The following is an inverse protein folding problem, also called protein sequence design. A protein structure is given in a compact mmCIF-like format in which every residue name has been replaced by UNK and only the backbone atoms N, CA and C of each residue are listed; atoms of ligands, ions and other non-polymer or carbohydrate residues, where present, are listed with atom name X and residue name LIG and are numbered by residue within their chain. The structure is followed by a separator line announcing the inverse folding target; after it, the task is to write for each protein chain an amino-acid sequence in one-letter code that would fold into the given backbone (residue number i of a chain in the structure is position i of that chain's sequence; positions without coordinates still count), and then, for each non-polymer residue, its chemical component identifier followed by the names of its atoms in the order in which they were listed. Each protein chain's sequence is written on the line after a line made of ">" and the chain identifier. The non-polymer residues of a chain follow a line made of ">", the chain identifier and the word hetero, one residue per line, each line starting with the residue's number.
data_IF_616416243859
#
_entry.id   IF_616416243859
#
_cell.length_a   1.000
_cell.length_b   1.000
_cell.length_c   1.000
_cell.angle_alpha   90.00
_cell.angle_beta   90.00
_cell.angle_gamma   90.00
#
_symmetry.space_group_name_H-M   'P 1'
#
loop_
_entity.id
_entity.type
_entity.pdbx_description
1 polymer ?
#
# COMPACT_ATOMS: atom_id res chain seq x y z
N UNK A 1 10.83 -17.23 -6.33
CA UNK A 1 10.05 -15.90 -6.68
C UNK A 1 9.63 -16.02 -4.61
N UNK A 2 8.64 -14.55 -4.83
CA UNK A 2 8.19 -15.05 -3.90
C UNK A 2 6.68 -14.93 -3.80
N UNK A 3 5.90 -15.79 -3.32
CA UNK A 3 4.48 -16.80 -3.46
C UNK A 3 3.25 -15.63 -2.83
N UNK A 4 3.14 -15.14 -1.55
CA UNK A 4 2.70 -14.19 -0.84
C UNK A 4 3.45 -13.57 0.24
N UNK A 5 3.22 -12.58 0.78
CA UNK A 5 3.55 -12.35 2.25
C UNK A 5 2.47 -11.42 3.05
N UNK A 6 2.62 -11.72 4.49
CA UNK A 6 2.10 -11.49 5.81
C UNK A 6 2.70 -10.41 6.18
N UNK A 7 2.06 -9.58 6.89
CA UNK A 7 2.34 -8.30 7.05
C UNK A 7 1.98 -8.42 8.71
N UNK A 8 2.59 -8.56 10.19
CA UNK A 8 2.23 -8.24 11.22
C UNK A 8 2.48 -6.78 11.66
N UNK A 9 1.55 -6.31 12.65
CA UNK A 9 1.53 -4.81 13.51
C UNK A 9 1.03 -5.49 14.71
N UNK A 10 1.51 -4.45 15.82
CA UNK A 10 1.19 -4.10 17.37
C UNK A 10 0.64 -2.66 17.43
N UNK A 11 -1.05 -2.81 17.68
CA UNK A 11 -1.60 -1.90 18.06
C UNK A 11 -1.14 -1.28 19.60
N UNK A 12 -0.78 -0.18 19.33
CA UNK A 12 -0.04 0.52 20.41
C UNK A 12 -1.18 1.56 20.91
N UNK A 13 -2.36 1.82 20.20
CA UNK A 13 -3.23 2.44 21.61
C UNK A 13 -4.10 1.62 22.29
N UNK A 14 -3.89 0.49 22.25
CA UNK A 14 -4.20 -0.36 23.35
C UNK A 14 -3.96 -0.43 24.25
N UNK A 15 -4.21 -0.43 25.70
CA UNK A 15 -3.66 -0.34 27.05
C UNK A 15 -2.74 -1.97 27.09
N UNK A 16 -1.50 -1.76 27.16
CA UNK A 16 -1.10 -3.37 27.22
C UNK A 16 -1.21 -3.41 28.54
N UNK A 17 -1.57 -4.82 28.69
CA UNK A 17 -1.09 -5.71 30.02
C UNK A 17 0.38 -6.28 29.00
N UNK A 18 0.97 -6.63 29.98
CA UNK A 18 2.79 -6.88 29.68
C UNK A 18 2.72 -7.97 28.51
N UNK A 19 1.71 -8.51 27.77
CA UNK A 19 2.09 -9.34 26.63
C UNK A 19 1.54 -8.36 25.61
N UNK A 20 1.97 -8.04 24.87
CA UNK A 20 1.73 -7.08 23.50
C UNK A 20 1.45 -8.46 22.68
N UNK A 21 0.10 -8.63 22.12
CA UNK A 21 0.59 -10.04 20.67
C UNK A 21 0.40 -8.99 19.68
N UNK A 22 1.30 -9.60 18.56
CA UNK A 22 1.33 -9.14 17.27
C UNK A 22 -0.20 -9.42 16.24
N UNK A 23 -0.74 -8.85 16.14
CA UNK A 23 -2.02 -9.13 14.94
C UNK A 23 -1.35 -9.13 13.86
N UNK A 24 -1.76 -10.19 12.61
CA UNK A 24 -1.73 -9.95 11.28
C UNK A 24 -2.46 -8.85 10.71
N UNK A 25 -2.03 -7.71 9.77
CA UNK A 25 -2.03 -6.86 9.38
C UNK A 25 -3.05 -6.96 7.74
N UNK A 26 -2.27 -7.87 6.94
CA UNK A 26 -2.64 -8.25 5.51
C UNK A 26 -1.81 -9.35 4.96
N UNK A 27 -2.85 -9.89 3.84
CA UNK A 27 -1.95 -10.38 2.98
C UNK A 27 -2.00 -10.08 1.70
N UNK A 28 -1.18 -9.51 0.85
CA UNK A 28 -0.80 -8.96 -0.63
C UNK A 28 -1.56 -9.84 -1.30
N UNK A 29 -1.99 -10.84 -1.51
CA UNK A 29 -2.48 -11.42 -2.71
C UNK A 29 -4.16 -11.93 -2.31
N UNK A 30 -4.42 -11.61 -0.92
CA UNK A 30 -5.76 -11.82 -0.61
C UNK A 30 -6.46 -10.63 -0.11
N UNK A 31 -5.85 -9.62 0.44
CA UNK A 31 -6.46 -8.81 0.90
C UNK A 31 -6.24 -7.20 -0.09
N UNK A 32 -5.37 -7.08 -1.34
CA UNK A 32 -5.27 -6.54 -2.77
C UNK A 32 -5.53 -7.13 -3.70
N UNK A 33 -6.67 -7.84 -3.51
CA UNK A 33 -6.59 -9.13 -4.83
C UNK A 33 -5.73 -9.31 -5.68
N UNK A 34 -4.91 -9.70 -5.53
CA UNK A 34 -3.30 -9.94 -6.73
C UNK A 34 -3.45 -11.36 -6.92
N UNK A 35 -3.73 -11.55 -7.66
CA UNK A 35 -3.41 -13.04 -8.79
C UNK A 35 -1.36 -13.83 -8.27
N UNK A 36 -0.80 -12.61 -8.24
CA UNK A 36 0.44 -13.18 -7.80
C UNK A 36 1.53 -12.09 -7.37
N UNK A 37 2.87 -12.44 -6.97
CA UNK A 37 3.62 -11.14 -6.68
C UNK A 37 4.17 -10.57 -7.42
N UNK A 38 4.60 -11.25 -8.60
CA UNK A 38 5.54 -10.77 -10.06
C UNK A 38 5.38 -9.38 -10.45
N UNK A 39 6.60 -8.70 -10.62
CA UNK A 39 6.33 -7.04 -11.00
C UNK A 39 5.04 -6.91 -11.73
N UNK A 40 4.85 -7.87 -12.54
CA UNK A 40 3.81 -7.40 -13.81
C UNK A 40 2.24 -7.16 -12.84
N UNK A 41 2.36 -8.01 -11.98
CA UNK A 41 1.16 -7.57 -11.17
C UNK A 41 1.18 -6.14 -10.23
N UNK A 42 2.28 -6.20 -9.49
CA UNK A 42 2.35 -4.70 -8.51
C UNK A 42 2.11 -3.51 -9.74
N UNK A 43 2.37 -3.80 -11.04
CA UNK A 43 2.36 -2.81 -11.50
C UNK A 43 0.45 -2.92 -11.99
N UNK A 44 -0.03 -3.91 -12.31
CA UNK A 44 -1.27 -4.13 -12.28
C UNK A 44 -2.01 -3.49 -11.20
N UNK A 45 -2.20 -3.83 -9.86
CA UNK A 45 -2.31 -3.23 -8.37
C UNK A 45 -2.18 -2.03 -8.78
N UNK A 46 -0.76 -1.18 -9.04
CA UNK A 46 -0.86 0.72 -8.86
C UNK A 46 -1.95 1.30 -9.51
N UNK A 47 -1.87 0.48 -11.43
CA UNK A 47 -2.78 0.89 -12.30
C UNK A 47 -4.61 0.80 -11.95
N UNK A 48 -4.76 0.01 -10.98
CA UNK A 48 -6.24 -0.70 -10.57
C UNK A 48 -6.61 0.60 -9.22
N UNK A 49 -5.36 0.99 -8.93
CA UNK A 49 -5.69 2.20 -7.26
C UNK A 49 -5.90 3.42 -8.31
N UNK A 50 -5.59 4.11 -9.60
CA UNK A 50 -5.61 5.30 -10.09
C UNK A 50 -7.07 5.29 -9.91
N UNK A 51 -8.31 4.12 -10.30
CA UNK A 51 -9.48 4.94 -10.63
C UNK A 51 -10.54 4.26 -9.78
N UNK A 52 -9.80 3.06 -8.70
CA UNK A 52 -10.17 3.00 -7.56
C UNK A 52 -9.98 3.03 -6.28
N UNK A 53 -10.40 4.18 -5.72
CA UNK A 53 -10.38 4.39 -4.23
C UNK A 53 -10.89 3.85 -3.14
N UNK A 54 -11.25 2.73 -3.55
CA UNK A 54 -11.51 2.26 -2.18
C UNK A 54 -10.37 1.21 -2.39
N UNK A 55 -9.81 0.53 -3.25
CA UNK A 55 -8.42 -0.10 -2.98
C UNK A 55 -7.29 0.84 -2.57
N UNK A 56 -7.42 2.04 -3.08
CA UNK A 56 -6.19 2.63 -2.86
C UNK A 56 -6.39 3.05 -1.13
N UNK A 57 -7.53 3.37 -0.58
CA UNK A 57 -7.62 3.58 0.89
C UNK A 57 -7.48 2.22 1.40
N UNK A 58 -7.31 1.10 1.03
CA UNK A 58 -7.06 -0.08 1.60
C UNK A 58 -5.87 -0.50 1.81
N UNK A 59 -5.19 0.08 0.50
CA UNK A 59 -3.64 0.21 0.44
C UNK A 59 -2.88 1.00 1.05
N UNK A 60 -3.45 2.11 1.46
CA UNK A 60 -2.90 3.58 1.95
C UNK A 60 -2.73 2.87 3.39
N UNK A 61 -4.13 2.47 4.16
CA UNK A 61 -3.81 1.99 5.89
C UNK A 61 -3.03 1.07 5.97
N UNK A 62 -2.73 0.16 4.82
CA UNK A 62 -1.64 -1.07 4.95
C UNK A 62 -0.70 -0.15 5.30
N UNK A 63 -0.22 0.61 4.29
CA UNK A 63 1.03 1.43 4.08
C UNK A 63 1.33 1.80 5.35
N UNK A 64 0.24 2.97 6.00
CA UNK A 64 0.37 3.44 7.52
C UNK A 64 -0.01 2.42 8.49
N UNK A 65 0.75 1.23 8.35
CA UNK A 65 0.38 0.37 9.15
C UNK A 65 -0.71 0.42 10.67
N UNK A 66 -1.86 0.69 9.62
CA UNK A 66 -3.16 0.69 10.21
C UNK A 66 -3.40 1.68 11.01
N UNK A 67 -2.32 2.64 11.69
CA UNK A 67 -2.17 4.42 11.83
C UNK A 67 -2.84 5.31 10.69
N UNK A 68 -3.81 5.85 10.68
CA UNK A 68 -3.84 6.98 10.05
C UNK A 68 -4.87 8.03 10.39
N UNK A 69 -4.53 9.30 10.17
CA UNK A 69 -5.20 10.46 10.36
C UNK A 69 -6.11 10.87 9.62
N UNK A 70 -6.89 10.36 8.74
CA UNK A 70 -7.78 10.68 7.19
C UNK A 70 -6.95 10.05 6.36
N UNK A 71 -8.53 9.89 5.06
CA UNK A 71 -8.09 9.66 3.94
C UNK A 71 -6.85 10.12 3.00
N UNK A 72 -6.26 9.29 2.52
CA UNK A 72 -5.80 10.26 1.13
C UNK A 72 -6.29 9.99 -0.09
N UNK A 73 -6.23 11.31 -0.44
CA UNK A 73 -6.97 11.84 -1.96
C UNK A 73 -5.89 13.13 -2.40
N UNK A 74 -6.17 13.46 -3.94
CA UNK A 74 -5.81 14.32 -4.75
C UNK A 74 -4.43 14.23 -4.57
N UNK A 75 -3.16 15.20 -4.06
CA UNK A 75 -1.77 15.28 -3.87
C UNK A 75 -1.38 13.80 -3.35
N UNK A 76 -1.97 13.92 -2.20
CA UNK A 76 -1.38 12.70 -1.14
C UNK A 76 -1.66 11.44 -2.10
N UNK A 77 -2.44 11.05 -2.69
CA UNK A 77 -2.36 9.54 -3.61
C UNK A 77 -1.93 9.56 -5.11
N UNK A 78 -1.76 11.00 -5.39
CA UNK A 78 -1.07 11.27 -6.82
C UNK A 78 0.30 10.46 -6.05
N UNK A 79 1.01 11.42 -5.57
CA UNK A 79 2.55 11.32 -5.49
C UNK A 79 2.47 10.04 -4.62
N UNK A 80 1.85 9.16 -3.49
CA UNK A 80 2.28 7.76 -3.49
C UNK A 80 2.23 6.93 -4.68
N UNK A 81 1.17 7.03 -5.58
CA UNK A 81 1.03 6.14 -6.86
C UNK A 81 2.28 6.57 -7.64
N UNK A 82 2.81 7.30 -7.95
CA UNK A 82 4.02 8.02 -8.18
C UNK A 82 4.93 7.19 -7.78
N UNK A 83 5.42 7.51 -6.68
CA UNK A 83 6.52 6.95 -5.85
C UNK A 83 6.78 5.54 -6.05
N UNK A 84 5.79 4.41 -5.85
CA UNK A 84 5.60 3.44 -6.02
C UNK A 84 5.83 2.71 -7.54
N UNK A 85 6.02 3.42 -8.59
CA UNK A 85 6.61 3.36 -9.97
C UNK A 85 8.04 3.53 -10.26
N UNK A 86 8.37 4.93 -9.31
CA UNK A 86 10.05 5.33 -9.35
C UNK A 86 10.47 3.88 -8.43
N UNK A 87 11.27 3.00 -9.70
CA UNK A 87 12.23 2.05 -9.55
C UNK A 87 13.73 2.75 -9.58
N UNK A 88 13.72 4.15 -10.42
CA UNK A 88 14.95 5.02 -10.83
C UNK A 88 15.08 6.20 -10.12
N UNK A 89 15.89 6.45 -9.15
CA UNK A 89 16.26 7.96 -9.14
C UNK A 89 16.23 8.80 -9.96
N UNK A 90 15.44 10.08 -9.53
CA UNK A 90 15.73 11.17 -10.59
C UNK A 90 15.34 10.96 -12.12
N UNK A 91 14.51 10.15 -12.14
CA UNK A 91 13.85 9.44 -13.50
C UNK A 91 12.23 9.92 -14.01
N UNK A 92 11.80 11.51 -14.01
CA UNK A 92 10.87 12.22 -14.34
C UNK A 92 10.00 10.94 -15.04
N UNK A 93 10.35 10.44 -16.12
CA UNK A 93 9.83 9.77 -17.16
C UNK A 93 8.64 8.65 -16.31
N UNK A 94 9.04 8.31 -15.27
CA UNK A 94 8.83 7.07 -14.62
C UNK A 94 7.39 7.44 -14.11
N UNK A 95 7.02 8.96 -13.70
CA UNK A 95 5.92 9.10 -13.28
C UNK A 95 5.41 10.27 -13.90
N UNK A 96 4.04 10.09 -15.10
CA UNK A 96 3.43 10.46 -15.88
C UNK A 96 2.70 12.02 -15.19
N UNK A 97 2.76 13.32 -16.24
CA UNK A 97 2.22 14.44 -15.90
C UNK A 97 0.87 14.11 -15.22
N UNK A 98 0.08 13.61 -15.11
CA UNK A 98 -1.64 12.84 -14.22
C UNK A 98 -1.52 12.96 -12.76
N UNK A 99 0.06 12.90 -12.67
CA UNK A 99 0.13 12.85 -11.09
C UNK A 99 1.39 14.26 -10.48
N UNK A 100 1.20 14.87 -11.64
CA UNK A 100 1.99 16.42 -10.95
C UNK A 100 0.62 17.30 -10.87
#
# INVERSE_FOLDING_TARGET
>A
AVLDFTTFYLNITTPSTWSAELAAKYSARKDLNMKSLYAADWKDLIDRMETDDVLFQRFFRYYQALHTDGPCSGECKSDLLCQLREGRSYDPKLCPEKFH
#
